data_IF_602649845597
#
_entry.id   IF_602649845597
#
_cell.length_a   1.000
_cell.length_b   1.000
_cell.length_c   1.000
_cell.angle_alpha   90.00
_cell.angle_beta   90.00
_cell.angle_gamma   90.00
#
_symmetry.space_group_name_H-M   'P 1'
#
loop_
_entity.id
_entity.type
_entity.pdbx_description
1 polymer ?
#
# COMPACT_ATOMS: atom_id res chain seq x y z
N UNK A 1 -0.76 18.76 14.21
CA UNK A 1 -1.32 17.36 14.12
C UNK A 1 -1.94 16.97 12.79
N UNK A 2 -0.81 15.65 11.71
CA UNK A 2 -0.56 16.03 10.44
C UNK A 2 -1.83 15.02 9.49
N UNK A 3 -3.11 15.37 9.39
CA UNK A 3 -3.62 14.95 8.30
C UNK A 3 -3.71 13.39 8.22
N UNK A 4 -5.45 13.03 7.82
CA UNK A 4 -5.74 11.98 7.67
C UNK A 4 -5.24 11.50 6.38
N UNK A 5 -4.54 11.82 5.91
CA UNK A 5 -3.88 11.01 4.56
C UNK A 5 -2.79 9.93 4.94
N UNK A 6 -2.59 9.64 5.59
CA UNK A 6 -1.21 8.19 6.45
C UNK A 6 -2.17 7.44 6.28
N UNK A 7 -3.29 7.19 7.00
CA UNK A 7 -4.12 5.68 7.48
C UNK A 7 -4.38 4.90 5.90
N UNK A 8 -4.63 5.75 5.25
CA UNK A 8 -4.40 4.78 3.95
C UNK A 8 -2.77 4.28 3.47
N UNK A 9 -1.89 4.98 3.85
CA UNK A 9 -0.28 4.65 3.35
C UNK A 9 -0.19 3.30 4.44
N UNK A 10 -0.90 3.38 5.56
CA UNK A 10 -0.64 2.40 6.56
C UNK A 10 -1.04 1.22 6.23
N UNK A 11 -2.49 1.49 5.62
CA UNK A 11 -3.54 0.15 5.48
C UNK A 11 -2.52 -0.10 3.74
N UNK A 12 -2.01 0.44 3.01
CA UNK A 12 -1.90 -0.55 1.70
C UNK A 12 -0.49 -1.08 2.80
N UNK A 13 0.43 -0.75 3.55
CA UNK A 13 1.86 -1.34 3.81
C UNK A 13 1.08 -2.91 4.37
N UNK A 14 0.55 -2.57 5.40
CA UNK A 14 -0.22 -3.67 6.48
C UNK A 14 -0.67 -4.62 5.34
N UNK A 15 -1.74 -4.30 4.13
CA UNK A 15 -2.36 -5.31 3.41
C UNK A 15 -0.63 -5.88 2.74
N UNK A 16 0.25 -5.35 2.39
CA UNK A 16 0.95 -6.12 1.79
C UNK A 16 1.88 -6.96 2.30
N UNK A 17 2.30 -6.75 3.60
CA UNK A 17 2.88 -7.10 4.83
C UNK A 17 2.30 -8.68 5.00
N UNK A 18 0.86 -8.65 5.09
CA UNK A 18 0.26 -9.65 5.82
C UNK A 18 0.06 -11.13 3.92
N UNK A 19 0.11 -9.95 3.13
CA UNK A 19 -0.31 -11.22 2.40
C UNK A 19 0.91 -11.19 1.99
N UNK A 20 2.38 -11.34 2.11
CA UNK A 20 3.91 -11.55 1.85
C UNK A 20 3.90 -12.59 2.94
N UNK A 21 3.40 -12.42 3.97
CA UNK A 21 3.45 -13.33 4.98
C UNK A 21 2.50 -14.01 5.48
N UNK A 22 1.78 -14.28 4.77
CA UNK A 22 0.66 -15.26 4.41
C UNK A 22 0.45 -15.98 3.17
N UNK A 23 0.65 -15.22 1.82
CA UNK A 23 1.12 -16.18 0.79
C UNK A 23 2.09 -16.06 0.08
N UNK A 24 3.47 -15.58 0.47
CA UNK A 24 4.61 -15.40 0.44
C UNK A 24 4.96 -14.90 -1.38
N UNK A 25 3.92 -14.32 -1.04
CA UNK A 25 4.25 -13.07 -2.69
C UNK A 25 3.85 -11.81 -2.22
N UNK A 26 4.42 -10.90 -2.88
CA UNK A 26 3.54 -9.19 -2.75
C UNK A 26 2.52 -9.64 -3.15
N UNK A 27 1.34 -8.19 -2.77
CA UNK A 27 0.00 -8.38 -3.68
C UNK A 27 -0.43 -7.22 -4.71
N UNK A 28 -0.63 -7.30 -5.83
CA UNK A 28 -0.59 -6.54 -6.87
C UNK A 28 -1.42 -5.16 -6.57
N UNK A 29 -0.64 -4.15 -7.65
CA UNK A 29 -1.90 -3.03 -7.37
C UNK A 29 -2.87 -2.71 -7.32
N UNK A 30 -4.14 -3.80 -7.75
CA UNK A 30 -5.27 -3.88 -8.14
C UNK A 30 -5.94 -4.65 -6.72
N UNK A 31 -4.90 -5.63 -6.07
CA UNK A 31 -5.60 -6.56 -4.82
C UNK A 31 -5.28 -5.22 -4.24
N UNK A 32 -4.21 -4.80 -3.42
CA UNK A 32 -4.18 -3.34 -2.67
C UNK A 32 -5.48 -2.58 -2.96
N UNK A 33 -5.73 -1.84 -4.23
CA UNK A 33 -7.03 -0.95 -4.80
C UNK A 33 -7.98 -1.89 -3.73
N UNK A 34 -8.41 -2.58 -4.02
CA UNK A 34 -9.30 -3.50 -3.94
C UNK A 34 -9.46 -3.74 -2.11
N UNK A 35 -8.54 -3.75 -1.69
CA UNK A 35 -8.39 -3.94 0.10
C UNK A 35 -7.98 -2.82 0.89
N UNK A 36 -7.75 -1.79 0.00
CA UNK A 36 -8.30 -0.46 0.84
C UNK A 36 -9.29 -0.10 0.69
N UNK A 37 -10.35 -0.15 -0.65
CA UNK A 37 -10.92 0.63 -0.66
C UNK A 37 -10.54 2.02 -1.44
N UNK A 38 -9.53 2.06 -2.36
CA UNK A 38 -9.76 3.01 -3.32
C UNK A 38 -9.46 2.70 -4.34
N UNK A 39 -10.49 3.92 -5.02
CA UNK A 39 -11.22 3.74 -6.25
C UNK A 39 -10.01 3.56 -7.66
N UNK A 40 -9.04 4.47 -7.21
CA UNK A 40 -8.27 4.79 -8.54
C UNK A 40 -6.55 3.87 -8.10
N UNK A 41 -5.87 2.86 -9.11
CA UNK A 41 -4.48 2.29 -8.78
C UNK A 41 -3.51 3.87 -9.09
N UNK A 42 -3.97 4.65 -9.75
CA UNK A 42 -3.03 6.03 -9.87
C UNK A 42 -2.91 6.71 -8.51
N UNK A 43 -4.00 6.56 -7.45
CA UNK A 43 -3.58 6.88 -5.70
C UNK A 43 -2.74 6.09 -5.40
N UNK A 44 -3.35 4.79 -5.83
CA UNK A 44 -2.19 3.46 -4.92
C UNK A 44 -0.97 3.64 -5.45
N UNK A 45 -0.39 4.01 -7.05
CA UNK A 45 1.28 3.62 -7.17
C UNK A 45 1.41 5.55 -6.80
N UNK A 46 0.98 5.98 -6.36
CA UNK A 46 1.27 7.31 -5.21
C UNK A 46 1.66 7.38 -4.41
N UNK A 47 1.10 6.23 -3.60
CA UNK A 47 0.93 5.93 -2.21
C UNK A 47 2.43 4.55 -2.10
N UNK A 48 1.91 3.91 -3.07
CA UNK A 48 3.40 2.93 -3.32
C UNK A 48 4.76 3.81 -3.28
N UNK A 49 4.47 5.00 -4.26
CA UNK A 49 6.13 5.80 -4.48
C UNK A 49 6.54 6.13 -3.84
N UNK A 50 5.70 6.84 -2.65
CA UNK A 50 5.89 7.53 -1.54
C UNK A 50 6.65 6.48 -0.17
N UNK A 51 6.14 5.60 0.24
CA UNK A 51 6.55 4.23 0.63
C UNK A 51 7.73 3.89 0.25
N UNK A 52 8.25 3.78 -0.80
CA UNK A 52 9.74 3.18 -1.67
C UNK A 52 10.23 4.51 -1.41
N UNK A 53 10.34 5.79 -1.48
CA UNK A 53 10.96 6.78 -1.29
C UNK A 53 11.35 7.13 0.06
N UNK A 54 10.58 7.14 0.82
CA UNK A 54 10.60 6.53 2.62
C UNK A 54 11.60 5.47 2.86
N UNK A 55 11.90 4.23 2.25
CA UNK A 55 12.10 3.09 2.17
C UNK A 55 11.62 2.02 2.94
N UNK A 56 10.25 1.84 3.10
CA UNK A 56 9.07 1.18 3.59
C UNK A 56 9.16 -0.29 2.88
N UNK A 57 9.15 0.19 1.41
CA UNK A 57 8.91 -1.09 0.43
C UNK A 57 10.37 -0.98 -0.74
N UNK A 58 10.84 -1.86 -1.03
CA UNK A 58 11.32 -1.97 -2.05
C UNK A 58 10.93 -2.91 -2.79
N UNK A 59 11.22 -2.72 -4.44
CA UNK A 59 10.82 -3.30 -5.61
C UNK A 59 11.52 -4.01 -6.06
#
# INVERSE_FOLDING_TARGET
>A
MSNGKDSKQIDVLRFIYEEVKEHGYPPTVREICNAVGLSSTSTVHGHLSRLEKNGYIQR
#
